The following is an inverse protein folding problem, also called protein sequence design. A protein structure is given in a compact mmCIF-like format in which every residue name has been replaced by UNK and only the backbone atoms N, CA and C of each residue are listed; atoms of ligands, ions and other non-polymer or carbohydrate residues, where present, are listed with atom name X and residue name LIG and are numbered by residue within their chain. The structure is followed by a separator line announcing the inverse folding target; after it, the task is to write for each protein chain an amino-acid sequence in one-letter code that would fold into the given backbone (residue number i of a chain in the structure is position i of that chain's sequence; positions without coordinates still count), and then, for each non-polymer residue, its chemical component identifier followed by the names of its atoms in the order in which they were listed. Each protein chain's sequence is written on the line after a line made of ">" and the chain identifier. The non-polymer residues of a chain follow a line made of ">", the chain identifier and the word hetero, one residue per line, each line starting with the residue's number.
data_IF_311271308673
#
_entry.id   IF_311271308673
#
_cell.length_a   1.000
_cell.length_b   1.000
_cell.length_c   1.000
_cell.angle_alpha   90.00
_cell.angle_beta   90.00
_cell.angle_gamma   90.00
#
_symmetry.space_group_name_H-M   'P 1'
#
loop_
_entity.id
_entity.type
_entity.pdbx_description
1 polymer ?
#
# COMPACT_ATOMS: atom_id res chain seq x y z
N UNK A 1 -11.62 7.47 16.35
CA UNK A 1 -11.64 6.11 14.83
C UNK A 1 -9.59 6.17 15.45
N UNK A 2 -9.25 4.93 15.00
CA UNK A 2 -7.67 4.18 15.33
C UNK A 2 -6.76 5.03 14.18
N UNK A 3 -6.29 6.11 14.17
CA UNK A 3 -5.20 7.01 13.25
C UNK A 3 -3.84 5.90 13.50
N UNK A 4 -3.67 5.27 12.29
CA UNK A 4 -2.59 4.76 11.99
C UNK A 4 -1.42 6.25 12.02
N UNK A 5 -0.16 5.34 12.78
CA UNK A 5 1.20 6.27 13.08
C UNK A 5 1.61 7.19 11.69
N UNK A 6 1.59 5.64 10.83
CA UNK A 6 2.24 6.04 9.23
C UNK A 6 1.28 7.36 9.10
N UNK A 7 -0.03 6.73 8.50
CA UNK A 7 -1.37 7.80 7.60
C UNK A 7 -0.89 9.13 8.53
N UNK A 8 -0.52 9.49 9.63
CA UNK A 8 -0.42 10.36 9.94
C UNK A 8 0.78 11.75 9.57
N UNK A 9 1.53 10.73 9.86
CA UNK A 9 3.05 11.42 8.86
C UNK A 9 2.60 11.50 7.33
N UNK A 10 1.91 10.55 6.96
CA UNK A 10 1.44 10.76 5.60
C UNK A 10 1.10 12.23 5.43
N UNK A 11 -0.24 12.12 6.21
CA UNK A 11 -1.30 13.26 6.15
C UNK A 11 -0.42 14.69 6.49
N UNK A 12 0.58 14.72 7.64
CA UNK A 12 1.25 15.93 8.08
C UNK A 12 2.22 16.23 7.02
N UNK A 13 2.91 15.32 6.45
CA UNK A 13 4.40 15.41 5.49
C UNK A 13 3.53 15.78 4.04
N UNK A 14 2.72 15.27 3.43
CA UNK A 14 1.98 15.65 2.34
C UNK A 14 0.58 16.17 2.26
N UNK A 15 0.61 17.42 1.45
CA UNK A 15 -0.49 18.35 1.33
C UNK A 15 -1.96 17.90 0.60
N UNK A 16 -1.84 16.45 -0.26
CA UNK A 16 -2.64 16.15 -1.13
C UNK A 16 -3.51 14.68 -0.40
N UNK A 17 -2.42 14.13 -0.29
CA UNK A 17 -2.95 12.71 0.47
C UNK A 17 -1.75 11.90 0.54
N UNK A 18 -2.38 10.59 1.32
CA UNK A 18 -1.59 9.52 1.28
C UNK A 18 -2.17 8.69 0.29
N UNK A 19 -1.41 7.38 0.00
CA UNK A 19 -1.30 5.95 0.05
C UNK A 19 -1.30 5.12 0.69
N UNK A 20 -1.81 4.24 1.30
CA UNK A 20 -0.85 3.21 2.72
C UNK A 20 -1.52 2.04 1.59
N UNK A 21 -0.16 0.97 1.60
CA UNK A 21 0.04 -0.25 0.91
C UNK A 21 0.34 -1.35 1.67
N UNK A 22 -0.71 -2.25 2.23
CA UNK A 22 -0.63 -3.08 2.95
C UNK A 22 -0.10 -4.44 1.83
N UNK A 23 1.47 -4.76 2.61
CA UNK A 23 2.75 -5.47 1.43
C UNK A 23 3.48 -6.49 2.72
N UNK A 24 4.18 -7.48 2.12
CA UNK A 24 4.95 -8.43 2.82
C UNK A 24 6.61 -8.65 1.77
N UNK A 25 6.95 -9.40 2.64
CA UNK A 25 8.40 -9.67 1.68
C UNK A 25 7.99 -10.67 0.87
N UNK A 26 7.24 -11.89 0.99
CA UNK A 26 7.64 -13.14 -0.09
C UNK A 26 6.86 -13.15 -0.64
N UNK A 27 5.50 -12.44 -0.28
CA UNK A 27 4.22 -12.91 -1.39
C UNK A 27 4.73 -12.62 -2.76
N UNK A 28 4.30 -13.73 -4.01
CA UNK A 28 4.91 -13.72 -5.14
C UNK A 28 4.00 -12.58 -5.70
N UNK A 29 3.03 -12.04 -5.27
CA UNK A 29 1.91 -10.89 -5.64
C UNK A 29 2.72 -9.65 -5.77
N UNK A 30 3.54 -9.67 -4.34
CA UNK A 30 4.12 -8.54 -3.65
C UNK A 30 5.67 -8.25 -4.52
N UNK A 31 6.26 -9.33 -4.57
CA UNK A 31 7.77 -9.63 -5.33
C UNK A 31 7.35 -8.92 -6.96
N UNK A 32 6.41 -9.61 -7.27
CA UNK A 32 6.67 -8.96 -8.96
C UNK A 32 5.66 -7.76 -9.33
N UNK A 33 5.60 -7.52 -7.83
CA UNK A 33 5.04 -6.01 -8.17
C UNK A 33 5.82 -4.63 -7.85
N UNK A 34 7.22 -4.69 -7.16
CA UNK A 34 8.14 -4.56 -6.47
C UNK A 34 8.22 -2.87 -7.53
N UNK A 35 8.80 -3.35 -8.74
CA UNK A 35 9.06 -1.98 -9.30
C UNK A 35 7.96 -1.29 -9.55
N UNK A 36 6.66 -1.98 -10.01
CA UNK A 36 5.24 -1.43 -10.02
C UNK A 36 5.15 -0.41 -8.56
N UNK A 37 5.50 -0.73 -7.59
CA UNK A 37 4.81 -0.14 -6.12
C UNK A 37 5.80 1.11 -6.18
N UNK A 38 7.30 0.92 -6.18
CA UNK A 38 7.94 1.69 -6.47
C UNK A 38 8.28 2.90 -7.13
N UNK A 39 7.78 2.90 -8.45
CA UNK A 39 7.46 3.78 -9.48
C UNK A 39 5.66 4.17 -8.92
N UNK A 40 4.84 3.72 -8.62
CA UNK A 40 3.98 4.29 -8.13
C UNK A 40 4.30 5.28 -6.73
N UNK A 41 5.02 5.17 -5.95
CA UNK A 41 5.51 6.05 -4.89
C UNK A 41 6.20 7.17 -5.16
N UNK A 42 7.06 7.17 -6.24
CA UNK A 42 7.13 8.23 -7.38
C UNK A 42 6.42 9.03 -7.97
N UNK A 43 5.48 8.28 -7.97
CA UNK A 43 4.28 8.74 -9.01
C UNK A 43 3.54 10.06 -8.22
N UNK A 44 3.33 9.33 -6.57
CA UNK A 44 2.46 9.65 -5.54
C UNK A 44 3.75 10.83 -5.28
N UNK A 45 4.98 11.13 -4.75
CA UNK A 45 5.97 12.35 -4.56
C UNK A 45 5.78 12.93 -5.18
N UNK A 46 6.19 13.01 -6.70
CA UNK A 46 5.73 14.06 -7.62
C UNK A 46 4.38 14.77 -7.32
N UNK A 47 3.42 14.50 -6.95
CA UNK A 47 2.05 14.73 -6.89
C UNK A 47 1.67 15.59 -5.00
N UNK A 48 2.71 15.68 -4.29
CA UNK A 48 2.87 15.79 -2.86
C UNK A 48 1.88 14.76 -1.82
N UNK A 49 1.70 13.55 -2.63
CA UNK A 49 1.07 12.77 -1.64
C UNK A 49 1.87 11.73 -1.12
N UNK A 50 1.71 11.22 -0.30
CA UNK A 50 2.51 10.33 0.86
C UNK A 50 2.47 8.98 0.12
N UNK A 51 3.22 8.07 0.99
CA UNK A 51 3.66 6.40 0.01
C UNK A 51 3.94 6.19 1.86
N UNK A 52 3.12 4.88 2.28
CA UNK A 52 4.21 4.16 3.35
C UNK A 52 3.68 2.85 2.68
N UNK A 53 4.40 1.70 3.53
CA UNK A 53 4.18 0.46 3.09
C UNK A 53 4.00 -0.40 4.81
N UNK A 54 3.12 -1.45 4.73
CA UNK A 54 2.68 -1.94 6.06
C UNK A 54 3.11 -3.47 5.98
N UNK A 55 3.82 -3.86 6.74
CA UNK A 55 3.73 -5.45 6.82
C UNK A 55 3.33 -5.86 8.20
N UNK A 56 2.22 -6.58 8.17
CA UNK A 56 1.48 -7.03 9.25
C UNK A 56 1.55 -8.69 9.40
N UNK A 57 2.06 -9.04 8.57
CA UNK A 57 2.07 -10.92 8.53
C UNK A 57 2.65 -10.86 9.86
N UNK A 58 2.22 -12.30 10.40
CA UNK A 58 2.74 -12.95 11.81
C UNK A 58 4.76 -13.05 11.21
N UNK A 59 5.35 -13.08 11.93
CA UNK A 59 6.70 -12.95 11.66
C UNK A 59 7.21 -14.41 12.39
N UNK A 60 6.69 -14.79 13.42
CA UNK A 60 6.73 -16.29 14.04
C UNK A 60 6.80 -17.46 12.86
N UNK A 61 5.28 -17.44 12.47
CA UNK A 61 5.45 -18.53 11.43
C UNK A 61 5.17 -18.36 10.33
N UNK A 62 5.89 -17.25 9.66
CA UNK A 62 6.23 -16.77 8.55
C UNK A 62 7.78 -15.90 8.88
N UNK A 63 8.66 -16.66 9.26
CA UNK A 63 10.22 -15.95 9.30
C UNK A 63 10.46 -15.05 7.81
N UNK A 64 9.85 -15.23 7.17
CA UNK A 64 10.69 -14.35 5.97
C UNK A 64 9.39 -12.76 6.08
N UNK A 65 8.68 -12.72 6.65
CA UNK A 65 8.26 -11.33 7.26
C UNK A 65 8.89 -10.86 8.51
N UNK A 66 10.07 -11.39 8.80
CA UNK A 66 10.60 -11.00 10.23
C UNK A 66 11.23 -9.50 10.38
N UNK A 67 10.78 -8.53 10.50
CA UNK A 67 11.49 -7.65 10.96
C UNK A 67 12.88 -7.04 10.69
N UNK A 68 13.71 -8.09 10.28
CA UNK A 68 15.25 -8.03 9.93
C UNK A 68 15.23 -7.97 8.30
N UNK A 69 14.19 -8.89 8.10
CA UNK A 69 14.24 -9.20 5.89
C UNK A 69 13.48 -7.99 5.85
N UNK A 70 12.65 -7.41 6.23
CA UNK A 70 12.03 -5.80 5.95
C UNK A 70 13.36 -4.92 6.04
N UNK A 71 14.28 -4.97 6.81
CA UNK A 71 15.80 -4.15 6.52
C UNK A 71 16.15 -4.40 5.69
N UNK A 72 16.65 -6.07 5.14
CA UNK A 72 16.79 -6.22 4.22
C UNK A 72 16.49 -6.02 2.63
N UNK A 73 15.16 -5.70 2.56
CA UNK A 73 14.13 -5.45 1.60
C UNK A 73 14.41 -4.01 1.57
N UNK A 74 14.05 -2.72 2.56
CA UNK A 74 14.34 -1.57 2.53
C UNK A 74 15.68 -1.26 1.85
N UNK A 75 17.06 -1.66 2.49
CA UNK A 75 18.22 -1.71 1.67
C UNK A 75 18.50 -1.86 0.55
N UNK A 76 17.16 -2.41 -0.36
CA UNK A 76 17.95 -3.07 -1.86
C UNK A 76 17.15 -1.73 -2.67
N UNK A 77 16.59 -0.47 -1.40
CA UNK A 77 16.36 1.01 -2.39
C UNK A 77 14.48 0.67 -2.39
N UNK A 78 13.74 0.92 -1.15
CA UNK A 78 12.64 0.95 -1.40
C UNK A 78 11.84 2.65 -1.23
N UNK A 79 11.31 3.47 -1.91
CA UNK A 79 11.45 4.88 -1.99
C UNK A 79 10.99 5.42 -1.08
N UNK A 80 10.38 4.56 0.13
CA UNK A 80 8.83 5.18 0.23
C UNK A 80 9.17 4.43 2.39
N UNK A 81 8.83 4.62 3.15
CA UNK A 81 8.64 3.98 4.35
C UNK A 81 8.09 2.51 4.33
N UNK A 82 8.52 1.66 5.56
CA UNK A 82 8.23 0.42 5.30
C UNK A 82 8.04 0.40 6.66
N UNK A 83 6.57 -0.10 7.20
CA UNK A 83 6.28 -0.26 8.59
C UNK A 83 6.36 -1.40 9.18
N UNK A 84 6.24 -1.95 10.35
CA UNK A 84 6.61 -3.13 10.88
C UNK A 84 4.84 -3.00 11.81
N UNK A 85 4.09 -4.03 11.53
CA UNK A 85 2.91 -4.01 12.41
C UNK A 85 2.97 -5.74 12.92
N UNK A 86 3.74 -6.53 13.99
CA UNK A 86 3.66 -7.47 14.83
C UNK A 86 2.70 -7.48 15.28
N UNK A 87 1.91 -6.97 15.68
CA UNK A 87 0.58 -6.93 16.56
C UNK A 87 -0.94 -7.27 15.48
N UNK A 88 -0.44 -6.76 14.17
CA UNK A 88 -1.47 -6.90 13.42
C UNK A 88 -2.95 -5.77 13.53
N UNK A 89 -2.60 -5.00 14.85
CA UNK A 89 -3.63 -4.04 15.13
C UNK A 89 -4.21 -3.16 14.48
N UNK A 90 -3.27 -2.46 13.28
CA UNK A 90 -3.37 -1.99 12.20
C UNK A 90 -3.82 -2.33 11.32
N UNK A 91 -3.30 -3.88 10.41
CA UNK A 91 -4.29 -4.46 9.30
C UNK A 91 -5.82 -4.81 9.81
N UNK A 92 -5.94 -5.07 10.91
CA UNK A 92 -7.04 -5.31 11.58
C UNK A 92 -8.09 -4.20 11.60
N UNK A 93 -7.65 -2.87 12.23
CA UNK A 93 -7.95 -1.90 12.23
C UNK A 93 -8.66 -1.05 10.77
N UNK A 94 -7.84 -1.47 9.76
CA UNK A 94 -8.48 -1.41 8.50
C UNK A 94 -8.82 -2.30 7.28
N UNK A 95 -8.76 -3.17 8.09
CA UNK A 95 -9.64 -4.44 7.14
C UNK A 95 -9.01 -4.83 6.04
N UNK A 96 -7.71 -5.09 6.33
CA UNK A 96 -6.85 -5.64 5.31
C UNK A 96 -7.16 -7.41 5.11
N UNK A 97 -6.78 -7.45 4.17
CA UNK A 97 -6.94 -9.06 4.00
C UNK A 97 -6.00 -9.73 2.88
N UNK A 98 -5.18 -8.84 2.22
CA UNK A 98 -4.47 -9.36 1.23
C UNK A 98 -3.04 -8.51 1.12
N UNK A 99 -2.15 -8.86 0.76
CA UNK A 99 -0.95 -8.11 0.42
C UNK A 99 -0.72 -8.44 -1.70
N UNK A 100 -0.28 -7.79 -2.19
CA UNK A 100 -0.27 -6.19 -1.82
C UNK A 100 -2.25 -5.48 -1.77
N UNK A 101 -2.74 -4.51 -0.89
CA UNK A 101 -3.97 -4.12 -0.75
C UNK A 101 -3.49 -2.87 -0.26
N UNK A 102 -4.13 -1.99 -1.52
CA UNK A 102 -3.67 -0.46 -1.35
C UNK A 102 -5.29 0.08 -0.94
N UNK A 103 -4.80 1.65 0.11
CA UNK A 103 -5.54 2.73 0.42
C UNK A 103 -5.08 4.04 0.14
N UNK A 104 -6.11 4.66 -0.50
CA UNK A 104 -5.71 5.83 -0.84
C UNK A 104 -6.65 7.21 0.24
N UNK A 105 -6.04 7.74 0.51
CA UNK A 105 -6.23 8.60 1.16
C UNK A 105 -6.82 10.34 1.15
N UNK A 106 -7.70 11.36 1.17
CA UNK A 106 -7.43 12.32 0.88
C UNK A 106 -6.57 13.51 1.70
N UNK A 107 -6.73 14.58 1.71
CA UNK A 107 -5.99 15.21 2.65
C UNK A 107 -6.63 15.40 3.98
N UNK A 108 -7.97 15.33 3.89
CA UNK A 108 -8.90 14.71 5.32
C UNK A 108 -8.13 13.64 6.17
N UNK A 109 -7.50 12.43 5.49
CA UNK A 109 -7.69 11.29 5.84
C UNK A 109 -9.14 9.97 5.85
N UNK A 110 -9.91 11.10 4.33
CA UNK A 110 -10.75 9.34 3.95
C UNK A 110 -10.43 9.20 3.34
N UNK A 111 -10.74 7.62 3.16
CA UNK A 111 -10.75 6.40 2.26
C UNK A 111 -11.27 7.21 1.06
N UNK A 112 -10.20 7.59 -0.19
CA UNK A 112 -11.62 7.87 -1.48
C UNK A 112 -11.23 6.60 -2.54
N UNK A 113 -10.14 5.93 -2.06
CA UNK A 113 -10.05 4.51 -3.01
C UNK A 113 -9.72 3.47 -2.13
N UNK A 114 -9.91 2.18 -2.42
CA UNK A 114 -9.92 0.76 -1.85
C UNK A 114 -9.40 -0.73 -2.62
N UNK A 115 -8.17 -1.28 -2.69
CA UNK A 115 -8.32 -2.03 -3.54
C UNK A 115 -6.95 -2.53 -4.43
N UNK A 116 -6.70 -2.85 -5.72
CA UNK A 116 -6.03 -3.17 -6.23
C UNK A 116 -5.27 -2.17 -7.09
N UNK A 117 -3.75 -2.03 -6.97
CA UNK A 117 -2.90 -1.21 -8.02
C UNK A 117 -3.65 -1.08 -9.60
N UNK A 118 -3.54 -2.54 -10.06
CA UNK A 118 -4.32 -2.97 -11.64
C UNK A 118 -4.50 -4.66 -11.22
N UNK A 119 -5.12 -4.54 -12.32
CA UNK A 119 -5.74 -6.38 -12.88
C UNK A 119 -4.35 -7.13 -12.81
N UNK A 120 -3.49 -6.62 -12.92
CA UNK A 120 -2.41 -7.90 -13.22
C UNK A 120 -0.59 -8.13 -12.73
N UNK A 121 -0.88 -8.12 -11.11
CA UNK A 121 -0.10 -8.06 -10.11
C UNK A 121 0.89 -8.25 -10.37
N UNK A 122 0.70 -10.14 -11.19
CA UNK A 122 2.14 -10.81 -10.97
C UNK A 122 2.70 -10.54 -12.82
N UNK A 123 2.12 -10.06 -13.51
CA UNK A 123 2.19 -9.72 -14.96
C UNK A 123 2.50 -8.43 -15.36
N UNK A 124 3.22 -7.09 -15.30
CA UNK A 124 2.81 -6.07 -16.08
C UNK A 124 2.40 -6.07 -17.20
N UNK A 125 2.85 -6.95 -18.22
CA UNK A 125 2.40 -6.93 -19.75
C UNK A 125 0.31 -7.38 -20.06
N UNK A 126 0.49 -8.03 -18.43
CA UNK A 126 -0.93 -8.13 -18.60
C UNK A 126 -1.74 -7.37 -17.98
N UNK A 127 -1.01 -6.36 -17.64
CA UNK A 127 -2.46 -5.12 -17.33
C UNK A 127 -2.95 -4.36 -18.19
N UNK A 128 -3.94 -4.30 -17.95
CA UNK A 128 -4.94 -3.50 -18.72
C UNK A 128 -5.93 -2.12 -18.13
N UNK A 129 -5.69 -2.08 -16.75
CA UNK A 129 -6.46 -1.14 -15.71
C UNK A 129 -5.13 -0.68 -14.92
N UNK A 130 -5.52 0.55 -14.29
CA UNK A 130 -4.84 1.21 -13.32
C UNK A 130 -5.20 1.73 -12.67
N UNK A 131 -6.42 1.18 -12.05
CA UNK A 131 -7.72 2.02 -10.92
C UNK A 131 -6.60 2.49 -9.56
N UNK A 132 -5.54 2.44 -8.99
CA UNK A 132 -5.56 3.06 -7.78
C UNK A 132 -4.94 4.37 -8.99
N UNK A 133 -3.68 4.29 -10.21
CA UNK A 133 -3.37 5.34 -10.82
C UNK A 133 -4.72 6.42 -10.70
N UNK A 134 -5.71 6.31 -11.61
CA UNK A 134 -7.11 6.70 -12.34
C UNK A 134 -7.57 7.70 -10.93
N UNK A 135 -7.79 7.05 -10.39
CA UNK A 135 -8.05 7.20 -8.70
C UNK A 135 -7.30 8.09 -7.86
N UNK A 136 -5.91 8.35 -7.94
CA UNK A 136 -4.86 9.83 -7.44
C UNK A 136 -5.15 10.43 -8.88
N UNK A 137 -5.63 10.18 -9.73
CA UNK A 137 -5.22 10.74 -10.45
C UNK A 137 -6.59 12.46 -10.64
N UNK A 138 -7.67 11.83 -10.62
CA UNK A 138 -8.99 11.48 -9.95
C UNK A 138 -8.98 12.94 -9.12
N UNK A 139 -8.50 12.63 -7.84
CA UNK A 139 -8.72 12.85 -6.35
C UNK A 139 -7.44 14.22 -6.41
N UNK A 140 -6.35 14.40 -7.50
CA UNK A 140 -5.39 15.13 -7.53
C UNK A 140 -6.25 16.68 -8.78
N UNK A 141 -7.24 16.18 -9.62
CA UNK A 141 -7.94 16.69 -10.42
C UNK A 141 -9.22 17.78 -9.51
N UNK A 142 -9.61 17.16 -7.81
CA UNK A 142 -10.69 17.49 -7.27
C UNK A 142 -11.90 16.72 -7.67
N UNK A 143 -11.59 15.78 -7.97
CA UNK A 143 -12.97 14.72 -8.36
C UNK A 143 -12.89 13.75 -7.97
N UNK A 144 -13.94 12.95 -7.39
CA UNK A 144 -14.45 11.38 -7.29
C UNK A 144 -13.75 10.88 -8.15
N UNK A 145 -13.13 9.53 -7.23
CA UNK A 145 -12.95 8.71 -8.43
C UNK A 145 -14.48 8.00 -8.93
N UNK A 146 -14.17 7.48 -10.14
CA UNK A 146 -14.56 6.48 -11.04
C UNK A 146 -15.17 5.21 -10.12
N UNK A 147 -14.11 4.41 -9.86
CA UNK A 147 -14.11 3.23 -9.50
C UNK A 147 -13.70 3.69 -7.78
N UNK A 148 -14.04 3.74 -6.92
CA UNK A 148 -13.94 3.66 -5.66
C UNK A 148 -13.36 2.44 -4.46
N UNK A 149 -13.71 1.21 -4.88
CA UNK A 149 -12.93 0.21 -4.82
C UNK A 149 -13.19 -0.61 -5.88
N UNK A 150 -11.95 -2.22 -5.68
CA UNK A 150 -11.71 -2.48 -6.69
C UNK A 150 -11.45 -4.02 -5.58
N UNK A 151 -11.80 -5.57 -5.68
CA UNK A 151 -11.24 -6.65 -4.94
C UNK A 151 -9.72 -6.62 -5.28
N UNK A 152 -9.33 -6.92 -4.16
CA UNK A 152 -7.96 -7.01 -4.13
C UNK A 152 -7.11 -8.54 -4.53
N UNK A 153 -6.10 -8.11 -5.16
CA UNK A 153 -5.62 -9.40 -6.14
C UNK A 153 -3.74 -9.94 -4.84
N UNK A 154 -4.22 -10.93 -4.14
CA UNK A 154 -2.72 -11.00 -3.57
C UNK A 154 -3.04 -11.94 -2.77
N UNK A 155 -2.21 -12.70 -2.27
CA UNK A 155 -2.42 -13.58 -1.06
C UNK A 155 -3.01 -12.95 0.40
N UNK A 156 -3.24 -14.09 1.21
CA UNK A 156 -3.50 -13.44 2.72
C UNK A 156 -2.77 -13.18 3.62
N UNK A 157 -3.19 -11.79 3.90
CA UNK A 157 -2.72 -11.59 5.11
C UNK A 157 -2.49 -12.63 6.01
N UNK A 158 -1.14 -13.36 6.85
CA UNK A 158 -0.98 -14.42 7.27
C UNK A 158 -1.30 -13.74 8.75
N UNK A 159 -2.00 -14.05 9.30
CA UNK A 159 -2.42 -13.82 10.64
C UNK A 159 -1.89 -15.14 11.75
N UNK A 160 -2.13 -14.54 13.26
CA UNK A 160 -1.44 -15.16 14.21
C UNK A 160 -2.53 -16.80 14.39
#
# INVERSE_FOLDING_TARGET
>A
GVRLVGSEMCIRDRKRGCVVVFECNHCPYVVASVDRINAMSNYCNEREIGFVGINSNDPVNYPADSFENMVKRAQKGMPYPYLHDPTQVTATAWGAERTPEFFLLNSEGIVVYHGRMDNSPRDPTQATTSELKDAIDAMVSGVNPTVVSTESIGCSVKWK
#
